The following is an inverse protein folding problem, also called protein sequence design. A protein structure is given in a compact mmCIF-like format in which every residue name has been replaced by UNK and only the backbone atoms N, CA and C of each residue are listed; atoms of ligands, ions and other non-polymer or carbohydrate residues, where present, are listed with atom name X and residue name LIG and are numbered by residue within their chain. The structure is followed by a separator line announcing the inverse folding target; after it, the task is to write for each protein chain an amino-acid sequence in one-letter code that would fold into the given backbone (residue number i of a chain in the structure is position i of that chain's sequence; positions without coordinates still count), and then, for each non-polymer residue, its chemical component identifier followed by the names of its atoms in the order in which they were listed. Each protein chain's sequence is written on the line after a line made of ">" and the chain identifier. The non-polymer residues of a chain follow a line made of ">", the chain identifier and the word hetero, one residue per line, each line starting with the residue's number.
data_IF_764437996998
#
_entry.id   IF_764437996998
#
_cell.length_a   1.000
_cell.length_b   1.000
_cell.length_c   1.000
_cell.angle_alpha   90.00
_cell.angle_beta   90.00
_cell.angle_gamma   90.00
#
_symmetry.space_group_name_H-M   'P 1'
#
loop_
_entity.id
_entity.type
_entity.pdbx_description
1 polymer ?
#
# COMPACT_ATOMS: atom_id res chain seq x y z
N UNK A 1 18.09 36.62 22.22
CA UNK A 1 16.95 35.57 23.23
C UNK A 1 16.39 35.07 21.82
N UNK A 2 16.21 33.66 21.62
CA UNK A 2 16.03 33.32 20.41
C UNK A 2 15.00 32.53 20.46
N UNK A 3 13.91 32.49 19.57
CA UNK A 3 12.27 32.62 19.86
C UNK A 3 12.47 30.57 20.33
N UNK A 4 11.33 30.21 20.63
CA UNK A 4 10.52 29.07 20.56
C UNK A 4 8.97 29.30 20.78
N UNK A 5 8.59 29.67 19.31
CA UNK A 5 6.80 28.97 19.11
C UNK A 5 6.86 28.24 18.66
N UNK A 6 6.62 27.12 19.64
CA UNK A 6 6.23 25.80 19.45
C UNK A 6 5.20 25.23 19.09
N UNK A 7 5.31 25.27 18.08
CA UNK A 7 4.28 23.87 17.39
C UNK A 7 3.65 22.91 17.75
N UNK A 8 2.09 22.80 18.08
CA UNK A 8 1.54 21.55 18.69
C UNK A 8 0.54 21.33 18.09
N UNK A 9 0.02 20.29 17.17
CA UNK A 9 -1.37 20.42 16.72
C UNK A 9 -1.89 19.32 17.46
N UNK A 10 -2.72 19.96 18.16
CA UNK A 10 -3.71 18.80 18.95
C UNK A 10 -5.09 19.03 18.13
N UNK A 11 -5.07 17.81 17.44
CA UNK A 11 -5.79 17.53 16.75
C UNK A 11 -7.02 16.84 17.95
N UNK A 12 -8.61 17.97 17.33
CA UNK A 12 -10.02 17.85 17.36
C UNK A 12 -10.24 16.60 17.31
N UNK A 13 -10.32 15.59 18.57
CA UNK A 13 -10.68 14.56 18.83
C UNK A 13 -12.60 14.08 17.72
N UNK A 14 -12.59 13.88 16.41
CA UNK A 14 -13.70 13.34 16.25
C UNK A 14 -14.03 11.66 15.80
N UNK A 15 -15.11 10.69 15.88
CA UNK A 15 -15.17 9.59 16.01
C UNK A 15 -14.31 8.81 14.91
N UNK A 16 -12.72 8.79 15.73
CA UNK A 16 -11.99 7.71 14.85
C UNK A 16 -12.43 7.78 13.28
N UNK A 17 -12.11 9.14 12.76
CA UNK A 17 -12.28 9.09 11.62
C UNK A 17 -11.34 8.39 11.19
N UNK A 18 -11.68 7.24 10.03
CA UNK A 18 -10.90 6.17 9.04
C UNK A 18 -10.11 7.36 8.43
N UNK A 19 -8.80 7.49 9.19
CA UNK A 19 -7.93 8.24 7.85
C UNK A 19 -7.62 7.58 6.31
N UNK A 20 -8.55 8.05 5.73
CA UNK A 20 -8.75 7.40 4.41
C UNK A 20 -7.04 7.46 3.66
N UNK A 21 -6.60 8.50 3.92
CA UNK A 21 -5.07 8.25 3.42
C UNK A 21 -3.96 7.53 3.66
N UNK A 22 -4.01 7.34 5.49
CA UNK A 22 -3.23 6.09 6.10
C UNK A 22 -3.97 4.43 5.42
N UNK A 23 -5.19 4.32 5.36
CA UNK A 23 -5.64 3.04 4.43
C UNK A 23 -4.90 2.97 2.99
N UNK A 24 -4.73 4.01 2.20
CA UNK A 24 -4.17 4.07 0.69
C UNK A 24 -2.53 4.11 1.05
N UNK A 25 -2.47 4.61 2.13
CA UNK A 25 -0.68 4.54 2.51
C UNK A 25 -0.14 3.01 2.92
N UNK A 26 -0.78 2.34 3.69
CA UNK A 26 -0.88 1.18 4.17
C UNK A 26 -0.90 0.28 2.75
N UNK A 27 -1.68 0.54 1.77
CA UNK A 27 -1.73 -0.36 0.68
C UNK A 27 -0.42 -0.39 -0.18
N UNK A 28 -0.02 1.02 -0.29
CA UNK A 28 0.74 1.91 -1.01
C UNK A 28 1.91 1.02 -0.14
N UNK A 29 2.36 0.72 0.53
CA UNK A 29 3.33 0.36 1.60
C UNK A 29 3.42 -1.07 1.32
N UNK A 30 2.59 -1.71 1.23
CA UNK A 30 2.35 -3.70 0.75
C UNK A 30 2.66 -3.54 -0.79
N UNK A 31 2.22 -2.96 -1.39
CA UNK A 31 2.55 -3.03 -2.87
C UNK A 31 3.89 -2.87 -3.20
N UNK A 32 4.58 -1.70 -2.46
CA UNK A 32 5.92 -1.41 -2.54
C UNK A 32 6.70 -2.71 -1.79
N UNK A 33 6.49 -3.43 -0.50
CA UNK A 33 7.05 -3.96 -0.29
C UNK A 33 6.81 -5.66 -1.37
N UNK A 34 5.44 -6.49 -1.78
CA UNK A 34 5.15 -7.48 -2.75
C UNK A 34 6.17 -6.91 -3.76
N UNK A 35 6.31 -5.63 -4.51
CA UNK A 35 7.15 -5.07 -5.52
C UNK A 35 8.18 -5.42 -5.63
N UNK A 36 9.27 -5.41 -4.34
CA UNK A 36 10.37 -5.61 -3.58
C UNK A 36 10.52 -7.15 -3.86
N UNK A 37 9.72 -7.80 -3.08
CA UNK A 37 9.66 -9.23 -3.12
C UNK A 37 9.52 -10.09 -4.45
N UNK A 38 8.94 -9.34 -5.71
CA UNK A 38 9.07 -9.78 -6.83
C UNK A 38 10.42 -9.26 -7.73
N UNK A 39 10.90 -8.55 -7.30
CA UNK A 39 12.01 -8.47 -7.79
C UNK A 39 13.41 -9.32 -7.35
N UNK A 40 13.05 -9.04 -6.00
CA UNK A 40 14.46 -9.93 -5.68
C UNK A 40 14.11 -11.69 -6.07
N UNK A 41 13.24 -12.40 -6.38
CA UNK A 41 12.72 -13.44 -6.75
C UNK A 41 13.03 -13.68 -8.14
N UNK A 42 12.75 -12.32 -8.90
CA UNK A 42 13.32 -12.78 -10.08
C UNK A 42 14.75 -12.38 -10.71
N UNK A 43 15.53 -11.33 -9.53
CA UNK A 43 16.83 -11.59 -9.68
C UNK A 43 17.71 -12.70 -8.90
N UNK A 44 16.82 -13.56 -8.05
CA UNK A 44 17.06 -14.73 -7.43
C UNK A 44 16.89 -16.06 -8.99
N UNK A 45 15.60 -15.81 -9.70
CA UNK A 45 15.71 -16.84 -10.56
C UNK A 45 16.38 -16.67 -11.35
N UNK A 46 17.08 -15.12 -11.91
CA UNK A 46 18.13 -15.29 -12.98
C UNK A 46 19.34 -15.98 -12.82
N UNK A 47 20.57 -16.71 -13.65
CA UNK A 47 21.14 -17.47 -13.65
C UNK A 47 21.12 -19.21 -12.93
N UNK A 48 21.29 -19.81 -12.24
CA UNK A 48 21.61 -21.50 -12.32
C UNK A 48 20.82 -21.61 -11.38
N UNK A 49 20.05 -21.03 -10.99
CA UNK A 49 18.74 -21.48 -10.16
C UNK A 49 16.89 -20.65 -11.19
N UNK A 50 17.30 -20.85 -12.32
CA UNK A 50 16.15 -20.76 -13.14
C UNK A 50 15.20 -22.07 -13.96
N UNK A 51 16.11 -23.16 -13.38
CA UNK A 51 15.95 -24.43 -13.63
C UNK A 51 14.80 -24.83 -12.25
N UNK A 52 14.79 -24.31 -11.52
CA UNK A 52 14.40 -25.08 -10.12
C UNK A 52 13.03 -24.26 -10.31
N UNK A 53 11.92 -25.74 -10.28
CA UNK A 53 10.99 -25.41 -10.01
C UNK A 53 10.31 -24.92 -8.88
N UNK A 54 11.32 -24.86 -7.75
CA UNK A 54 10.79 -24.37 -6.14
C UNK A 54 10.86 -22.80 -6.44
N UNK A 55 11.76 -22.46 -7.20
CA UNK A 55 11.93 -20.92 -7.33
C UNK A 55 11.08 -20.08 -7.95
N UNK A 56 10.35 -20.73 -9.32
CA UNK A 56 9.78 -20.32 -10.13
C UNK A 56 8.06 -20.29 -9.72
N UNK A 57 7.86 -21.52 -9.02
CA UNK A 57 6.71 -21.55 -7.70
C UNK A 57 6.88 -20.62 -6.61
N UNK A 58 7.68 -20.37 -6.47
CA UNK A 58 7.81 -18.90 -5.30
C UNK A 58 7.33 -17.59 -6.21
N UNK A 59 7.93 -17.51 -7.41
CA UNK A 59 8.15 -16.27 -8.44
C UNK A 59 6.66 -15.94 -8.72
N UNK A 60 5.79 -17.02 -8.75
CA UNK A 60 4.61 -17.69 -9.36
C UNK A 60 3.71 -16.70 -8.39
N UNK A 61 3.78 -17.53 -7.11
CA UNK A 61 3.21 -17.18 -5.98
C UNK A 61 3.35 -15.32 -5.56
N UNK A 62 4.35 -14.72 -6.03
CA UNK A 62 4.85 -13.68 -5.46
C UNK A 62 4.04 -12.77 -6.73
N UNK A 63 3.97 -12.98 -8.00
CA UNK A 63 3.68 -12.19 -9.22
C UNK A 63 2.07 -12.26 -8.93
N UNK A 64 1.70 -13.12 -8.44
CA UNK A 64 -0.37 -13.66 -7.87
C UNK A 64 -0.31 -12.68 -7.13
N UNK A 65 0.04 -12.87 -6.12
CA UNK A 65 0.13 -11.27 -4.13
C UNK A 65 0.28 -10.04 -5.04
N UNK A 66 1.29 -9.86 -5.74
CA UNK A 66 1.58 -8.54 -6.39
C UNK A 66 0.02 -7.84 -7.07
N UNK A 67 0.12 -8.39 -7.91
CA UNK A 67 -1.19 -8.22 -9.25
C UNK A 67 -2.72 -8.32 -8.40
N UNK A 68 -2.68 -9.28 -7.26
CA UNK A 68 -4.30 -9.28 -6.78
C UNK A 68 -4.26 -7.80 -5.50
N UNK A 69 -2.60 -7.72 -4.85
CA UNK A 69 -2.43 -6.09 -4.51
C UNK A 69 -2.96 -5.34 -5.17
N UNK A 70 -2.02 -5.18 -6.68
CA UNK A 70 -2.29 -3.70 -7.23
C UNK A 70 -3.69 -3.75 -7.65
N UNK A 71 -4.87 -4.52 -7.83
CA UNK A 71 -6.22 -4.81 -8.39
C UNK A 71 -6.95 -4.06 -6.97
N UNK A 72 -6.68 -4.52 -5.67
CA UNK A 72 -7.07 -4.23 -4.51
C UNK A 72 -6.80 -2.41 -4.16
N UNK A 73 -5.50 -2.18 -4.89
CA UNK A 73 -4.87 -0.37 -4.69
C UNK A 73 -5.91 -0.19 -5.37
N UNK A 74 -6.58 -0.55 -7.05
CA UNK A 74 -7.66 0.52 -7.52
C UNK A 74 -8.74 0.29 -7.25
N UNK A 75 -9.20 -0.68 -6.66
CA UNK A 75 -10.66 -0.67 -5.84
C UNK A 75 -10.73 0.10 -4.55
N UNK A 76 -9.82 -0.31 -3.70
CA UNK A 76 -10.08 0.44 -2.58
C UNK A 76 -9.77 1.96 -2.80
N UNK A 77 -8.55 2.84 -3.31
CA UNK A 77 -8.70 3.98 -4.22
C UNK A 77 -10.11 4.63 -4.44
N UNK A 78 -10.76 3.93 -5.26
CA UNK A 78 -12.04 4.19 -5.82
C UNK A 78 -12.96 4.37 -4.79
N UNK A 79 -13.00 2.85 -4.00
CA UNK A 79 -14.41 2.91 -3.09
C UNK A 79 -13.88 4.26 -2.12
N UNK A 80 -12.85 4.68 -1.52
CA UNK A 80 -12.64 5.92 -0.40
C UNK A 80 -12.65 6.65 -1.42
N UNK A 81 -12.66 7.03 -2.63
CA UNK A 81 -12.93 8.73 -3.25
C UNK A 81 -14.36 8.75 -2.77
N UNK A 82 -15.09 7.34 -3.17
CA UNK A 82 -16.67 7.29 -3.35
C UNK A 82 -17.16 7.22 -2.37
N UNK A 83 -16.44 7.03 -1.15
CA UNK A 83 -16.96 7.36 -0.05
C UNK A 83 -16.36 9.08 0.66
N UNK A 84 -15.60 9.64 0.44
CA UNK A 84 -15.79 10.99 0.74
C UNK A 84 -16.61 12.09 -0.29
N UNK A 85 -16.84 11.52 -1.34
CA UNK A 85 -17.41 12.05 -2.47
C UNK A 85 -19.04 12.02 -1.60
N UNK A 86 -19.47 10.56 -0.84
CA UNK A 86 -21.02 10.39 -0.47
C UNK A 86 -20.93 10.90 0.44
N UNK A 87 -20.04 11.26 1.44
CA UNK A 87 -19.68 12.22 2.78
C UNK A 87 -19.75 13.57 2.71
N UNK A 88 -18.87 14.01 1.32
CA UNK A 88 -19.49 15.77 1.09
C UNK A 88 -20.81 16.03 0.29
N UNK A 89 -21.33 15.14 -0.50
CA UNK A 89 -22.67 14.97 -0.82
C UNK A 89 -23.86 14.90 -0.02
N UNK A 90 -23.86 14.87 1.37
CA UNK A 90 -24.49 14.22 2.60
C UNK A 90 -25.06 15.29 3.60
N UNK A 91 -23.68 16.39 3.28
CA UNK A 91 -23.60 17.74 4.51
C UNK A 91 -24.50 18.92 3.56
#
# INVERSE_FOLDING_TARGET
>A
MAGVGGTGPTGTGGPAELDLNTVVSSIDVALASANANVKAKIGGVSGEGADDPAKLAELQHAINSWSVMYNIRSTVVKSIKDVMMSIMQKV
#
